data_IF_470659139470
#
_entry.id   IF_470659139470
#
_cell.length_a   1.000
_cell.length_b   1.000
_cell.length_c   1.000
_cell.angle_alpha   90.00
_cell.angle_beta   90.00
_cell.angle_gamma   90.00
#
_symmetry.space_group_name_H-M   'P 1'
#
loop_
_entity.id
_entity.type
_entity.pdbx_description
1 polymer ?
#
# COMPACT_ATOMS: atom_id res chain seq x y z
N UNK A 1 -12.03 0.58 -8.56
CA UNK A 1 -11.30 -0.16 -7.58
C UNK A 1 -10.07 0.31 -7.22
N UNK A 2 -9.03 -0.45 -6.33
CA UNK A 2 -7.74 0.09 -6.01
C UNK A 2 -6.77 -0.85 -6.48
N UNK A 3 -7.11 -1.87 -7.39
CA UNK A 3 -6.54 -2.30 -8.09
C UNK A 3 -7.42 -3.49 -9.14
N UNK A 4 -6.59 -3.07 -10.85
CA UNK A 4 -6.83 -3.45 -11.79
C UNK A 4 -5.92 -4.58 -12.43
N UNK A 5 -6.50 -5.19 -13.16
CA UNK A 5 -6.05 -6.82 -13.86
C UNK A 5 -6.33 -6.00 -15.31
N UNK A 6 -5.32 -6.64 -16.45
CA UNK A 6 -5.93 -6.61 -17.77
C UNK A 6 -5.72 -7.95 -17.96
N UNK A 7 -6.22 -8.48 -18.74
CA UNK A 7 -6.20 -9.79 -19.24
C UNK A 7 -5.45 -10.85 -18.17
N UNK A 8 -6.27 -10.82 -16.90
CA UNK A 8 -5.78 -11.57 -16.15
C UNK A 8 -6.32 -11.77 -15.04
N UNK A 9 -6.91 -12.94 -14.44
CA UNK A 9 -7.81 -13.00 -13.23
C UNK A 9 -8.30 -12.38 -11.91
N UNK A 10 -8.85 -11.46 -11.43
CA UNK A 10 -8.99 -10.74 -10.22
C UNK A 10 -8.03 -11.01 -9.19
N UNK A 11 -7.98 -12.25 -9.06
CA UNK A 11 -7.30 -13.00 -7.84
C UNK A 11 -5.80 -13.47 -8.20
N UNK A 12 -4.54 -13.22 -7.12
CA UNK A 12 -3.17 -13.37 -7.58
C UNK A 12 -2.46 -12.26 -7.26
N UNK A 13 -2.49 -11.66 -6.39
CA UNK A 13 -1.63 -10.64 -6.44
C UNK A 13 -0.32 -10.82 -5.91
N UNK A 14 0.62 -10.10 -6.66
CA UNK A 14 2.10 -10.46 -6.30
C UNK A 14 2.35 -9.91 -4.95
N UNK A 15 3.11 -10.07 -4.50
CA UNK A 15 3.16 -9.76 -2.87
C UNK A 15 4.06 -8.72 -2.84
N UNK A 16 4.58 -8.19 -4.00
CA UNK A 16 5.64 -6.96 -3.67
C UNK A 16 4.77 -6.06 -4.16
N UNK A 17 3.71 -5.44 -4.47
CA UNK A 17 2.93 -4.42 -5.18
C UNK A 17 1.73 -3.93 -4.11
N UNK A 18 1.15 -3.08 -3.78
CA UNK A 18 0.55 -2.64 -2.32
C UNK A 18 -0.76 -3.15 -2.95
N UNK A 19 -1.33 -3.93 -1.82
CA UNK A 19 -3.05 -4.34 -1.83
C UNK A 19 -3.45 -3.29 -0.98
N UNK A 20 -4.92 -3.08 -1.72
CA UNK A 20 -6.48 -2.60 -1.16
C UNK A 20 -7.09 -2.02 -1.95
N UNK A 21 -8.13 -1.88 -1.45
CA UNK A 21 -9.38 -1.08 -2.27
C UNK A 21 -9.58 0.55 -2.27
N UNK A 22 -11.05 0.70 -2.94
CA UNK A 22 -11.07 2.51 -2.51
C UNK A 22 -12.49 2.28 -2.56
N UNK A 23 -13.38 3.65 -1.80
CA UNK A 23 -14.64 3.05 -1.26
C UNK A 23 -15.03 2.18 -0.38
N UNK A 24 -15.76 1.70 -0.57
CA UNK A 24 -16.40 0.86 0.79
C UNK A 24 -15.88 -0.64 0.48
N UNK A 25 -14.56 -0.81 -0.01
CA UNK A 25 -13.69 -2.10 0.19
C UNK A 25 -12.61 -1.50 0.35
N UNK A 26 -12.53 -0.46 1.48
CA UNK A 26 -11.09 -0.01 2.14
C UNK A 26 -11.42 1.17 3.45
N UNK A 27 -10.83 0.59 4.07
CA UNK A 27 -11.09 1.68 5.53
C UNK A 27 -9.59 2.07 5.91
N UNK A 28 -8.37 1.90 5.34
CA UNK A 28 -6.94 2.25 5.86
C UNK A 28 -6.22 2.46 5.01
N UNK A 29 -4.81 2.07 5.44
CA UNK A 29 -3.55 2.52 3.83
C UNK A 29 -3.27 0.91 3.42
N UNK A 30 -2.68 1.49 2.36
CA UNK A 30 -2.16 -0.29 1.46
C UNK A 30 -1.70 -1.56 2.66
N UNK A 31 -1.54 -2.34 2.30
CA UNK A 31 -1.21 -4.21 2.53
C UNK A 31 0.08 -4.00 2.04
N UNK A 32 0.81 -5.33 2.05
CA UNK A 32 1.85 -5.81 1.15
C UNK A 32 2.47 -4.47 0.87
N UNK A 33 4.02 -5.06 -0.27
CA UNK A 33 5.21 -4.27 -0.75
C UNK A 33 5.47 -3.16 0.00
N UNK A 34 6.17 -2.43 -0.04
CA UNK A 34 6.89 -1.47 0.16
C UNK A 34 6.18 -0.31 0.79
N UNK A 35 4.83 -0.01 0.13
CA UNK A 35 3.61 0.86 1.11
C UNK A 35 3.31 0.07 2.88
N UNK A 36 3.40 -0.55 2.99
CA UNK A 36 2.98 -1.45 4.38
C UNK A 36 3.91 -1.01 5.39
N UNK A 37 5.29 -0.39 4.99
CA UNK A 37 6.03 0.19 5.65
C UNK A 37 5.12 1.60 5.95
N UNK A 38 4.20 2.11 5.62
CA UNK A 38 3.99 3.40 6.05
C UNK A 38 2.66 2.74 7.42
N UNK A 39 2.20 1.86 7.57
CA UNK A 39 1.89 1.52 8.79
C UNK A 39 2.23 1.10 10.29
N UNK A 40 3.41 0.87 9.72
CA UNK A 40 4.40 0.38 10.66
C UNK A 40 5.31 1.14 11.44
N UNK A 41 5.75 2.17 10.71
CA UNK A 41 6.52 3.06 10.63
C UNK A 41 6.48 4.58 10.81
N UNK A 42 6.91 5.36 11.48
CA UNK A 42 6.18 6.93 11.47
C UNK A 42 7.32 7.84 11.15
N UNK A 43 7.27 8.85 10.29
CA UNK A 43 8.34 9.89 9.71
C UNK A 43 8.72 10.37 10.81
N UNK A 44 9.77 10.40 11.15
CA UNK A 44 10.12 11.46 12.24
C UNK A 44 11.00 12.50 11.46
N UNK A 45 11.34 14.07 11.40
CA UNK A 45 12.31 14.97 10.32
C UNK A 45 12.86 15.21 11.08
N UNK A 46 14.30 15.38 11.04
CA UNK A 46 15.15 16.59 11.95
C UNK A 46 16.11 16.81 11.81
N UNK A 47 16.34 18.14 12.07
CA UNK A 47 17.29 19.49 11.79
C UNK A 47 18.62 19.34 12.25
N UNK A 48 19.66 19.42 11.44
CA UNK A 48 21.14 19.43 11.98
C UNK A 48 22.18 20.98 12.06
N UNK A 49 22.41 21.05 12.81
CA UNK A 49 23.61 22.11 12.44
C UNK A 49 24.89 21.31 11.74
N UNK A 50 25.30 21.71 10.47
CA UNK A 50 26.92 21.02 10.16
C UNK A 50 27.77 21.94 10.82
#
# INVERSE_FOLDING_TARGET
AGMVMVNLPTAGVDYHVPFGGRKGSSYGPREQGRYAQEFFTTVKTAYTLA
#
